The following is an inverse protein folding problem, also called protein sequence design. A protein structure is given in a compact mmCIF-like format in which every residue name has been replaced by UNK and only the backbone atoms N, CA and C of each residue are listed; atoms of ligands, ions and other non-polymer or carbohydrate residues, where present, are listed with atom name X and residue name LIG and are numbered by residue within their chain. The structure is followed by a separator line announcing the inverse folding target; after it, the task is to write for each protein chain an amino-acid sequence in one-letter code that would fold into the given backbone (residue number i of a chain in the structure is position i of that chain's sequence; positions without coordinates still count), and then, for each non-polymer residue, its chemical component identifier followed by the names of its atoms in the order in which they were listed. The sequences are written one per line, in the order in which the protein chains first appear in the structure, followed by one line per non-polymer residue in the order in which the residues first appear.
data_IF_261601121215
#
_entry.id   IF_261601121215
#
_cell.length_a   1.000
_cell.length_b   1.000
_cell.length_c   1.000
_cell.angle_alpha   90.00
_cell.angle_beta   90.00
_cell.angle_gamma   90.00
#
_symmetry.space_group_name_H-M   'P 1'
#
loop_
_entity.id
_entity.type
_entity.pdbx_description
1 polymer ?
#
# COMPACT_ATOMS: atom_id res chain seq x y z
N UNK A 1 33.21 -53.24 33.25
CA UNK A 1 32.22 -52.17 33.54
C UNK A 1 32.96 -50.88 33.45
N UNK A 2 32.29 -49.65 33.10
CA UNK A 2 32.53 -48.35 33.70
C UNK A 2 33.70 -47.79 33.70
N UNK A 3 33.54 -46.90 32.50
CA UNK A 3 34.90 -45.57 32.97
C UNK A 3 34.29 -44.18 32.46
N UNK A 4 33.97 -43.43 33.64
CA UNK A 4 33.87 -42.36 34.22
C UNK A 4 34.24 -41.63 33.29
N UNK A 5 33.44 -39.65 32.76
CA UNK A 5 34.60 -39.15 32.39
C UNK A 5 35.41 -38.30 33.93
N UNK A 6 35.97 -37.69 33.24
CA UNK A 6 36.74 -36.33 33.57
C UNK A 6 36.76 -35.04 32.32
N UNK A 7 36.25 -34.05 32.29
CA UNK A 7 36.59 -33.08 31.52
C UNK A 7 36.93 -31.96 32.09
N UNK A 8 37.82 -31.23 31.16
CA UNK A 8 37.57 -29.16 31.40
C UNK A 8 39.37 -29.78 30.46
N UNK A 9 40.04 -28.11 30.29
CA UNK A 9 38.67 -27.41 29.37
C UNK A 9 39.73 -26.63 28.28
N UNK A 10 38.90 -26.21 27.11
CA UNK A 10 39.86 -25.19 25.84
C UNK A 10 38.84 -24.88 24.69
N UNK A 11 38.22 -23.81 25.06
CA UNK A 11 38.95 -22.27 24.27
C UNK A 11 37.96 -22.64 22.81
N UNK A 12 37.80 -21.07 22.60
CA UNK A 12 37.18 -20.83 21.01
C UNK A 12 35.86 -20.20 20.73
N UNK A 13 36.01 -18.92 21.15
CA UNK A 13 34.18 -18.18 20.06
C UNK A 13 34.50 -18.30 18.73
N UNK A 14 33.83 -19.24 18.37
CA UNK A 14 33.72 -18.55 17.17
C UNK A 14 31.82 -18.02 16.79
N UNK A 15 32.01 -16.61 16.73
CA UNK A 15 31.20 -15.76 16.11
C UNK A 15 30.78 -16.30 15.03
N UNK A 16 29.22 -16.36 14.55
CA UNK A 16 29.05 -16.46 13.28
C UNK A 16 27.65 -15.49 13.07
N UNK A 17 28.29 -15.27 12.12
CA UNK A 17 27.07 -14.07 11.38
C UNK A 17 25.44 -14.72 11.47
N UNK A 18 24.51 -14.66 12.24
CA UNK A 18 23.19 -14.93 11.66
C UNK A 18 22.59 -14.05 11.08
N UNK A 19 22.26 -14.86 9.35
CA UNK A 19 21.46 -14.37 8.73
C UNK A 19 20.13 -14.94 9.31
N UNK A 20 19.31 -14.56 9.99
CA UNK A 20 18.31 -15.42 10.18
C UNK A 20 16.75 -15.09 9.08
N UNK A 21 16.35 -16.61 8.55
CA UNK A 21 15.13 -16.42 8.03
C UNK A 21 14.34 -16.52 8.48
N UNK A 22 13.38 -14.76 8.97
CA UNK A 22 12.29 -15.26 9.47
C UNK A 22 11.03 -15.56 8.71
N UNK A 23 10.23 -16.55 9.46
CA UNK A 23 8.94 -17.12 9.45
C UNK A 23 7.99 -16.29 9.48
N UNK A 24 6.88 -15.70 8.50
CA UNK A 24 5.68 -14.91 9.20
C UNK A 24 4.77 -15.70 9.95
N UNK A 25 4.77 -15.20 11.27
CA UNK A 25 3.58 -15.94 12.30
C UNK A 25 2.78 -14.65 12.80
N UNK A 26 1.36 -14.36 11.99
CA UNK A 26 0.80 -13.18 13.32
C UNK A 26 0.31 -13.43 14.58
N UNK A 27 0.49 -12.92 15.43
CA UNK A 27 0.05 -13.20 16.84
C UNK A 27 -0.52 -11.51 16.95
N UNK A 28 -1.98 -12.15 17.26
CA UNK A 28 -2.91 -11.23 17.86
C UNK A 28 -2.31 -10.97 19.13
N UNK A 29 -2.03 -9.57 20.19
CA UNK A 29 -1.81 -9.25 21.33
C UNK A 29 -3.23 -8.63 21.73
N UNK A 30 -4.46 -9.51 22.38
CA UNK A 30 -5.62 -8.91 23.15
C UNK A 30 -5.11 -8.95 24.32
N UNK A 31 -4.92 -7.54 25.04
CA UNK A 31 -5.13 -7.44 26.15
C UNK A 31 -5.77 -7.81 27.29
N UNK A 32 -5.64 -8.56 28.24
CA UNK A 32 -6.61 -9.16 29.30
C UNK A 32 -6.48 -8.09 30.59
N UNK A 33 -8.08 -7.95 30.57
CA UNK A 33 -8.62 -7.57 31.64
C UNK A 33 -8.30 -7.81 32.65
N UNK A 34 -7.64 -7.63 33.80
CA UNK A 34 -7.63 -8.60 35.16
C UNK A 34 -8.92 -8.08 35.84
N UNK A 35 -9.81 -9.09 36.29
CA UNK A 35 -11.45 -8.81 36.93
C UNK A 35 -10.72 -8.88 38.83
N UNK A 36 -10.58 -7.61 39.33
CA UNK A 36 -10.92 -7.40 40.44
C UNK A 36 -12.18 -7.91 41.24
N UNK A 37 -12.37 -8.27 42.27
CA UNK A 37 -13.32 -8.56 42.76
C UNK A 37 -13.22 -7.69 44.30
N UNK A 38 -14.27 -7.08 44.85
CA UNK A 38 -13.95 -6.27 45.54
C UNK A 38 -15.26 -6.89 46.23
N UNK A 39 -15.50 -6.95 47.85
CA UNK A 39 -16.65 -7.40 48.54
C UNK A 39 -17.82 -6.66 48.71
N UNK A 40 -19.10 -7.04 48.82
CA UNK A 40 -19.93 -6.30 49.25
C UNK A 40 -19.80 -5.36 50.04
N UNK A 41 -20.52 -4.14 49.61
CA UNK A 41 -21.00 -2.85 50.60
C UNK A 41 -22.53 -2.90 50.34
N UNK A 42 -22.90 -2.56 51.26
CA UNK A 42 -24.25 -2.27 51.75
C UNK A 42 -25.47 -1.49 50.77
N UNK A 43 -26.51 -1.38 50.51
CA UNK A 43 -26.97 -1.17 49.57
C UNK A 43 -27.59 0.66 50.19
N UNK A 44 -27.04 1.30 49.70
CA UNK A 44 -26.98 2.81 49.65
C UNK A 44 -27.85 3.18 48.48
N UNK A 45 -28.74 3.97 48.95
CA UNK A 45 -30.05 4.09 47.41
C UNK A 45 -28.67 4.81 46.53
N UNK A 46 -28.27 4.80 45.88
CA UNK A 46 -27.78 5.83 44.40
C UNK A 46 -28.87 6.07 43.53
N UNK A 47 -28.55 8.16 43.54
CA UNK A 47 -29.39 8.12 42.51
C UNK A 47 -29.52 7.44 41.23
N UNK A 48 -30.73 7.60 40.25
CA UNK A 48 -31.39 7.05 39.36
C UNK A 48 -29.97 7.14 38.01
N UNK A 49 -29.70 6.14 37.05
CA UNK A 49 -28.77 6.61 36.61
C UNK A 49 -29.03 7.77 35.25
N UNK A 50 -30.45 8.10 35.59
CA UNK A 50 -30.65 9.41 35.24
C UNK A 50 -30.61 10.61 35.48
N UNK A 51 -30.80 10.40 36.74
CA UNK A 51 -30.16 11.35 37.50
C UNK A 51 -29.38 11.70 37.53
N UNK A 52 -28.08 10.97 37.68
CA UNK A 52 -26.64 11.44 37.35
C UNK A 52 -26.23 11.64 36.15
N UNK A 53 -27.04 11.18 35.00
CA UNK A 53 -26.87 11.27 33.36
C UNK A 53 -27.37 13.00 33.90
N UNK A 54 -28.80 14.12 34.19
CA UNK A 54 -29.08 14.60 33.99
C UNK A 54 -28.22 15.52 34.68
N UNK A 55 -27.58 15.26 35.88
CA UNK A 55 -26.61 15.96 36.72
C UNK A 55 -25.32 16.16 35.85
N UNK A 56 -24.84 15.05 35.32
CA UNK A 56 -23.63 15.22 34.52
C UNK A 56 -24.31 16.51 33.21
N UNK A 57 -25.09 16.18 32.40
CA UNK A 57 -25.44 17.01 31.64
C UNK A 57 -25.87 18.30 32.02
N UNK A 58 -26.45 18.76 32.77
CA UNK A 58 -26.45 19.92 33.60
C UNK A 58 -24.93 20.63 34.10
N UNK A 59 -24.06 20.03 34.68
CA UNK A 59 -22.78 20.44 34.87
C UNK A 59 -21.94 20.82 33.23
N UNK A 60 -22.33 19.83 32.31
CA UNK A 60 -21.61 19.53 31.06
C UNK A 60 -21.90 20.87 29.98
N UNK A 61 -23.37 21.22 30.47
CA UNK A 61 -23.73 22.46 30.07
C UNK A 61 -23.74 23.62 30.69
N UNK A 62 -22.61 23.95 31.27
CA UNK A 62 -21.92 25.30 31.54
C UNK A 62 -21.50 25.76 30.46
N UNK A 63 -22.03 26.69 29.60
CA UNK A 63 -21.14 27.30 28.56
C UNK A 63 -19.90 27.40 28.53
N UNK A 64 -19.14 26.40 27.94
CA UNK A 64 -17.70 26.29 27.82
C UNK A 64 -17.25 27.24 26.88
N UNK A 65 -16.50 28.90 27.43
CA UNK A 65 -16.13 29.25 26.81
C UNK A 65 -15.32 29.16 25.19
N UNK A 66 -15.25 29.15 24.32
CA UNK A 66 -14.28 28.59 23.14
C UNK A 66 -13.10 28.98 22.89
N UNK A 67 -12.27 28.46 23.36
CA UNK A 67 -10.77 29.10 22.90
C UNK A 67 -10.83 29.87 21.75
N UNK A 68 -10.32 31.16 21.37
CA UNK A 68 -10.40 32.10 20.11
C UNK A 68 -10.15 31.00 19.16
N UNK A 69 -9.35 29.64 18.68
CA UNK A 69 -8.93 29.26 17.99
C UNK A 69 -10.09 27.90 18.10
N UNK A 70 -10.90 27.33 18.56
CA UNK A 70 -11.87 26.69 18.62
C UNK A 70 -13.33 27.86 18.40
N UNK A 71 -13.62 29.45 18.34
CA UNK A 71 -14.22 30.18 17.51
C UNK A 71 -14.24 30.63 16.85
N UNK A 72 -13.15 30.61 15.84
CA UNK A 72 -12.58 30.44 14.89
C UNK A 72 -13.02 29.44 14.03
N UNK A 73 -12.51 28.06 14.73
CA UNK A 73 -12.97 27.12 13.62
C UNK A 73 -14.70 26.95 13.63
N UNK A 74 -15.38 26.79 14.73
CA UNK A 74 -16.81 26.85 14.88
C UNK A 74 -17.46 27.56 13.47
N UNK A 75 -16.68 29.33 13.19
CA UNK A 75 -16.95 29.96 12.35
C UNK A 75 -16.71 29.73 10.80
N UNK A 76 -15.84 28.73 10.71
CA UNK A 76 -15.05 28.13 9.45
C UNK A 76 -16.26 27.12 9.10
N UNK A 77 -16.30 26.28 10.18
CA UNK A 77 -17.19 25.15 9.80
C UNK A 77 -18.59 25.47 9.64
N UNK A 78 -19.50 27.01 10.00
CA UNK A 78 -20.83 27.09 9.36
C UNK A 78 -20.79 28.35 8.71
N UNK A 79 -19.30 28.73 8.02
CA UNK A 79 -19.14 29.44 7.06
C UNK A 79 -19.98 28.95 5.44
N UNK A 80 -20.42 29.51 4.43
CA UNK A 80 -20.18 28.62 3.20
C UNK A 80 -18.93 28.77 2.40
N UNK A 81 -18.72 28.31 1.11
CA UNK A 81 -17.17 28.11 0.55
C UNK A 81 -16.53 29.43 0.17
N UNK A 82 -17.11 30.50 -0.38
CA UNK A 82 -16.38 31.31 -0.42
C UNK A 82 -16.07 32.17 1.08
N UNK A 83 -17.18 32.35 1.80
CA UNK A 83 -16.85 32.60 3.14
C UNK A 83 -15.37 31.65 4.09
N UNK A 84 -15.58 30.15 3.81
CA UNK A 84 -14.57 29.72 3.98
C UNK A 84 -12.94 29.85 3.55
N UNK A 85 -13.12 30.01 2.25
CA UNK A 85 -11.88 30.22 1.52
C UNK A 85 -11.14 31.95 2.32
N UNK A 86 -12.25 32.81 2.17
CA UNK A 86 -11.26 34.39 2.71
C UNK A 86 -11.23 34.60 4.60
N UNK A 87 -11.95 33.76 5.55
CA UNK A 87 -12.11 33.31 6.06
C UNK A 87 -10.40 32.41 6.51
N UNK A 88 -9.99 31.56 6.01
CA UNK A 88 -8.84 30.90 5.81
C UNK A 88 -7.16 31.82 5.70
N UNK A 89 -7.81 32.91 4.56
CA UNK A 89 -6.85 33.51 4.08
C UNK A 89 -6.71 34.80 5.51
N UNK A 90 -7.80 35.10 6.11
CA UNK A 90 -7.65 36.02 7.51
C UNK A 90 -7.00 35.00 8.45
N UNK A 91 -7.16 33.92 8.94
CA UNK A 91 -6.34 33.10 9.74
C UNK A 91 -5.08 32.90 9.94
N UNK A 92 -4.96 32.79 8.38
CA UNK A 92 -3.19 33.01 8.16
C UNK A 92 -2.78 34.03 8.31
N UNK A 93 -3.19 35.19 8.24
CA UNK A 93 -2.94 36.49 8.17
C UNK A 93 -2.94 36.78 10.23
N UNK A 94 -4.23 35.97 10.77
CA UNK A 94 -4.36 36.58 11.96
C UNK A 94 -3.54 35.48 12.62
N UNK A 95 -2.02 35.25 12.74
CA UNK A 95 -0.95 33.99 12.86
C UNK A 95 -1.38 33.66 14.74
N UNK A 96 -1.77 33.82 15.48
CA UNK A 96 -1.91 33.90 16.55
C UNK A 96 -3.67 32.46 16.80
N UNK A 97 -4.25 32.92 15.78
CA UNK A 97 -5.40 32.22 15.15
C UNK A 97 -5.54 30.54 14.81
N UNK A 98 -4.57 30.53 14.35
CA UNK A 98 -4.25 28.92 13.50
C UNK A 98 -2.77 28.50 14.80
N UNK A 99 -3.29 27.49 14.71
CA UNK A 99 -2.83 26.28 15.26
C UNK A 99 -2.05 24.80 14.17
N UNK A 100 -1.50 23.97 14.53
CA UNK A 100 -1.49 22.50 13.62
C UNK A 100 -2.65 21.83 13.25
N UNK A 101 -3.57 21.80 14.13
CA UNK A 101 -4.62 20.60 14.64
C UNK A 101 -5.44 22.15 13.25
N UNK A 102 -5.86 22.89 13.72
CA UNK A 102 -6.55 24.40 12.75
C UNK A 102 -6.38 23.78 11.64
N UNK A 103 -4.85 24.27 11.10
CA UNK A 103 -4.06 24.35 9.74
C UNK A 103 -4.46 23.18 9.07
N UNK A 104 -4.22 21.80 9.23
CA UNK A 104 -4.74 20.73 8.99
C UNK A 104 -6.16 20.61 8.39
N UNK A 105 -7.24 20.57 9.06
CA UNK A 105 -8.59 21.01 9.04
C UNK A 105 -9.88 21.61 8.18
N UNK A 106 -8.79 23.15 8.03
CA UNK A 106 -8.79 24.07 7.24
C UNK A 106 -8.48 23.34 5.82
N UNK A 107 -7.55 23.40 5.23
CA UNK A 107 -7.08 22.59 4.20
C UNK A 107 -7.08 21.46 3.85
N UNK A 108 -7.45 20.42 5.00
CA UNK A 108 -8.24 19.52 4.43
C UNK A 108 -9.65 19.71 3.49
N UNK A 109 -10.31 20.44 4.57
CA UNK A 109 -11.77 20.96 3.83
C UNK A 109 -11.89 21.81 2.47
N UNK A 110 -10.83 22.59 2.46
CA UNK A 110 -10.92 22.82 1.83
C UNK A 110 -10.02 22.35 -0.15
N UNK A 111 -9.29 21.82 0.56
CA UNK A 111 -8.78 20.92 -0.52
C UNK A 111 -10.03 19.92 -1.15
N UNK A 112 -10.42 19.14 -0.98
CA UNK A 112 -11.91 18.35 -1.30
C UNK A 112 -12.78 19.35 -1.58
N UNK A 113 -12.73 20.51 -1.33
CA UNK A 113 -14.19 21.88 -1.61
C UNK A 113 -13.84 22.33 -2.99
N UNK A 114 -12.08 22.79 -3.14
CA UNK A 114 -11.89 23.30 -4.36
C UNK A 114 -11.79 22.34 -5.57
N UNK A 115 -11.49 21.03 -5.10
CA UNK A 115 -11.35 20.09 -6.57
C UNK A 115 -12.93 19.85 -6.39
N UNK A 116 -13.85 19.86 -5.75
CA UNK A 116 -15.42 19.35 -6.34
C UNK A 116 -16.08 20.50 -7.22
N UNK A 117 -15.53 21.97 -6.92
CA UNK A 117 -15.98 23.01 -7.56
C UNK A 117 -14.87 23.35 -9.15
N UNK A 118 -13.83 22.61 -8.87
CA UNK A 118 -13.30 22.67 -10.43
C UNK A 118 -12.23 23.87 -10.36
N UNK A 119 -11.57 24.36 -8.78
CA UNK A 119 -10.80 25.30 -8.65
C UNK A 119 -9.78 25.29 -7.70
N UNK A 120 -9.10 24.41 -8.20
CA UNK A 120 -8.22 23.71 -7.49
C UNK A 120 -6.59 24.37 -7.47
N UNK A 121 -6.48 25.85 -8.00
CA UNK A 121 -5.57 26.69 -7.82
C UNK A 121 -6.02 27.65 -6.43
N UNK A 122 -6.97 28.24 -6.56
CA UNK A 122 -7.30 28.56 -4.53
C UNK A 122 -7.03 28.10 -3.81
N UNK A 123 -6.72 26.65 -3.88
CA UNK A 123 -6.08 25.73 -2.77
C UNK A 123 -4.57 25.89 -3.18
N UNK A 124 -4.18 26.28 -4.52
CA UNK A 124 -2.71 26.27 -4.19
C UNK A 124 -2.35 27.26 -3.83
N UNK A 125 -3.09 28.91 -4.10
CA UNK A 125 -2.75 30.19 -3.42
C UNK A 125 -2.84 29.89 -2.20
N UNK A 126 -3.58 29.41 -1.97
CA UNK A 126 -3.95 29.16 0.03
C UNK A 126 -2.58 28.51 0.71
N UNK A 127 -2.09 27.38 0.22
CA UNK A 127 -0.49 27.00 0.45
C UNK A 127 0.07 27.73 0.47
N UNK A 128 0.50 28.50 -0.75
CA UNK A 128 1.85 29.33 -1.12
C UNK A 128 1.52 30.60 0.21
N UNK A 129 0.53 30.89 0.46
CA UNK A 129 0.19 32.12 1.41
C UNK A 129 0.78 31.66 2.87
N UNK A 130 0.45 30.18 3.31
CA UNK A 130 0.47 29.45 4.16
C UNK A 130 2.24 29.16 4.41
N UNK A 131 2.84 28.99 3.28
CA UNK A 131 4.27 28.64 2.97
C UNK A 131 4.77 29.48 3.55
N UNK A 132 4.40 31.13 2.76
CA UNK A 132 4.89 32.04 3.25
C UNK A 132 4.75 33.48 4.62
N UNK A 133 3.84 32.91 4.69
CA UNK A 133 3.37 33.67 5.85
C UNK A 133 3.30 33.22 7.74
N UNK A 134 3.15 31.73 7.66
CA UNK A 134 3.72 31.03 8.47
C UNK A 134 4.23 29.92 8.31
N UNK A 135 5.67 29.83 7.83
CA UNK A 135 6.56 29.06 7.27
C UNK A 135 6.81 27.46 8.19
N UNK A 136 6.91 27.61 9.78
CA UNK A 136 7.18 26.94 10.68
C UNK A 136 5.89 25.79 10.76
N UNK A 137 4.39 26.19 10.67
CA UNK A 137 3.51 25.85 10.53
C UNK A 137 3.24 25.29 9.33
N UNK A 138 3.87 25.88 8.38
CA UNK A 138 3.71 24.95 7.18
C UNK A 138 3.96 23.79 6.90
N UNK A 139 5.84 24.24 7.95
CA UNK A 139 6.77 22.87 7.91
C UNK A 139 6.20 21.69 8.74
N UNK A 140 4.92 21.74 9.68
CA UNK A 140 4.74 20.78 9.80
C UNK A 140 3.54 19.86 9.67
N UNK A 141 2.83 20.75 8.75
CA UNK A 141 1.75 20.01 7.72
C UNK A 141 2.38 20.32 6.26
N UNK A 142 3.60 20.38 6.07
CA UNK A 142 4.28 19.83 4.58
C UNK A 142 3.59 18.67 3.77
N UNK A 143 3.62 17.40 4.54
CA UNK A 143 3.64 16.12 3.97
C UNK A 143 2.35 15.87 3.26
N UNK A 144 0.93 16.81 3.99
CA UNK A 144 0.11 16.75 3.67
C UNK A 144 -0.78 17.71 2.53
N UNK A 145 -0.04 19.19 2.41
CA UNK A 145 0.21 19.97 2.00
C UNK A 145 0.81 19.40 0.53
N UNK A 146 1.91 19.09 0.19
CA UNK A 146 2.52 19.05 -0.86
C UNK A 146 1.85 18.14 -1.46
N UNK A 147 1.11 16.28 -0.88
CA UNK A 147 0.80 15.53 -1.50
C UNK A 147 -0.61 15.81 -2.32
N UNK A 148 -1.00 16.91 -1.61
CA UNK A 148 -2.76 17.66 -2.65
C UNK A 148 -1.55 18.57 -3.48
N UNK A 149 -1.24 19.26 -2.88
CA UNK A 149 -0.68 20.12 -4.59
C UNK A 149 -0.08 19.06 -5.63
N UNK A 150 0.95 18.46 -5.08
CA UNK A 150 1.20 17.79 -6.34
C UNK A 150 0.00 16.47 -7.02
N UNK A 151 -0.85 16.74 -6.67
CA UNK A 151 -2.23 16.06 -6.58
C UNK A 151 -2.62 17.03 -7.79
N UNK A 152 -2.57 18.15 -7.15
CA UNK A 152 -3.42 19.01 -8.59
C UNK A 152 -2.35 19.78 -9.39
N UNK A 153 -0.85 19.75 -9.35
CA UNK A 153 -0.15 19.37 -10.63
C UNK A 153 -0.30 19.12 -11.27
N UNK A 154 -0.32 17.15 -11.01
CA UNK A 154 -0.54 16.28 -11.81
C UNK A 154 -1.92 16.62 -13.06
N UNK A 155 -3.10 16.76 -11.74
CA UNK A 155 -3.86 17.03 -12.77
C UNK A 155 -4.50 18.26 -13.57
N UNK A 156 -3.96 19.02 -13.83
CA UNK A 156 -3.57 19.72 -14.34
C UNK A 156 -2.79 20.06 -15.56
N UNK A 157 -1.77 18.95 -15.54
CA UNK A 157 -0.74 18.61 -16.33
C UNK A 157 0.38 19.48 -16.10
N UNK A 158 0.38 20.57 -14.79
CA UNK A 158 1.97 21.04 -14.46
C UNK A 158 2.79 20.46 -14.35
N UNK A 159 3.83 19.68 -14.77
CA UNK A 159 4.82 18.87 -14.82
C UNK A 159 5.62 19.53 -13.56
N UNK A 160 5.76 20.48 -14.58
CA UNK A 160 7.12 22.05 -13.29
C UNK A 160 6.85 22.12 -12.18
N UNK A 161 5.97 21.85 -11.80
CA UNK A 161 5.43 22.11 -10.21
C UNK A 161 5.77 21.10 -9.34
N UNK A 162 5.60 19.84 -10.02
CA UNK A 162 5.90 18.90 -9.24
C UNK A 162 7.03 18.57 -8.43
N UNK A 163 8.01 18.86 -9.50
CA UNK A 163 9.80 18.25 -8.37
C UNK A 163 10.23 19.23 -7.33
N UNK A 164 9.94 20.35 -7.04
CA UNK A 164 9.86 21.60 -6.38
C UNK A 164 9.00 20.92 -5.13
N UNK A 165 7.74 20.34 -5.33
CA UNK A 165 6.90 19.91 -3.82
C UNK A 165 7.48 18.53 -3.81
N UNK A 166 7.87 17.93 -4.77
CA UNK A 166 8.49 16.03 -4.63
C UNK A 166 9.59 16.48 -3.77
N UNK A 167 10.40 17.42 -4.11
CA UNK A 167 11.96 17.64 -3.11
C UNK A 167 11.15 17.78 -2.09
N UNK A 168 10.33 19.11 -1.67
CA UNK A 168 10.07 19.31 -0.21
C UNK A 168 9.31 17.66 0.70
N UNK A 169 8.30 17.16 -0.13
CA UNK A 169 8.48 15.87 1.16
C UNK A 169 9.31 14.87 0.77
N UNK A 170 10.04 14.79 0.17
CA UNK A 170 11.16 13.94 0.14
C UNK A 170 12.09 14.16 1.11
N UNK A 171 12.57 15.43 2.05
CA UNK A 171 13.67 15.76 3.10
C UNK A 171 13.16 14.90 4.28
N UNK A 172 11.82 14.70 4.37
CA UNK A 172 11.16 14.38 5.61
C UNK A 172 10.24 12.79 5.53
N UNK A 173 11.03 12.31 4.56
CA UNK A 173 9.76 11.04 3.65
C UNK A 173 10.40 9.78 4.49
N UNK A 174 11.08 9.69 5.92
CA UNK A 174 11.38 8.86 6.73
C UNK A 174 10.28 9.07 7.63
N UNK A 175 10.16 10.24 8.24
CA UNK A 175 8.89 10.67 9.21
C UNK A 175 7.25 10.02 8.63
N UNK A 176 7.04 10.15 7.55
CA UNK A 176 5.85 10.31 6.84
C UNK A 176 5.96 9.15 5.74
N UNK A 177 6.15 8.50 6.21
CA UNK A 177 6.31 7.64 5.22
C UNK A 177 5.28 6.74 4.39
N UNK A 178 4.34 6.95 5.34
CA UNK A 178 2.55 6.32 4.68
C UNK A 178 2.52 7.02 3.25
N UNK A 179 2.59 8.44 3.44
CA UNK A 179 1.85 9.72 2.74
C UNK A 179 2.76 9.83 1.44
N UNK A 180 4.01 9.95 2.04
CA UNK A 180 5.14 9.86 0.87
C UNK A 180 4.98 8.52 0.02
N UNK A 181 5.01 7.22 0.38
CA UNK A 181 4.88 6.17 -0.40
C UNK A 181 3.29 6.30 -1.26
N UNK A 182 1.96 7.06 -1.14
CA UNK A 182 0.72 7.20 -1.65
C UNK A 182 1.46 7.98 -2.74
N UNK A 183 2.60 9.20 -2.31
CA UNK A 183 2.64 10.60 -3.47
C UNK A 183 3.57 9.61 -4.70
N UNK A 184 4.22 8.49 -4.22
CA UNK A 184 5.26 7.39 -4.68
C UNK A 184 4.49 6.38 -5.56
N UNK A 185 3.15 6.26 -5.55
CA UNK A 185 2.52 5.01 -5.97
C UNK A 185 1.51 6.32 -7.16
N UNK A 186 1.23 7.22 -6.48
CA UNK A 186 0.63 8.68 -7.73
C UNK A 186 1.24 9.11 -9.01
N UNK A 187 2.88 9.50 -8.61
CA UNK A 187 3.97 9.58 -9.11
C UNK A 187 4.37 8.70 -10.31
N UNK A 188 4.23 7.45 -9.78
CA UNK A 188 4.30 5.87 -10.48
C UNK A 188 3.55 5.90 -11.86
N UNK A 189 2.32 6.04 -11.24
CA UNK A 189 0.88 5.80 -12.28
C UNK A 189 0.93 6.85 -13.52
N UNK A 190 1.36 8.23 -12.85
CA UNK A 190 1.83 9.46 -13.67
C UNK A 190 2.81 9.16 -14.90
N UNK A 191 3.60 8.11 -14.64
CA UNK A 191 5.37 8.33 -15.26
C UNK A 191 5.91 9.88 -14.99
N UNK A 192 5.80 9.92 -13.74
CA UNK A 192 7.09 11.19 -13.30
C UNK A 192 8.34 10.07 -12.87
N UNK A 193 8.81 9.90 -13.75
CA UNK A 193 9.99 8.87 -13.33
C UNK A 193 11.28 9.88 -13.51
N UNK A 194 11.22 11.10 -13.62
CA UNK A 194 12.54 12.13 -13.77
C UNK A 194 12.07 12.15 -12.07
N UNK A 195 11.22 12.71 -12.06
CA UNK A 195 10.81 13.36 -10.46
C UNK A 195 11.13 12.50 -9.02
N UNK A 196 10.49 10.89 -9.46
CA UNK A 196 11.09 9.89 -8.98
C UNK A 196 12.35 9.51 -8.72
N UNK A 197 13.20 9.48 -10.07
CA UNK A 197 14.74 9.33 -9.42
C UNK A 197 15.50 10.47 -8.89
N UNK A 198 14.84 11.75 -8.93
CA UNK A 198 15.34 12.84 -7.81
C UNK A 198 14.94 12.28 -6.80
N UNK A 199 13.94 12.16 -5.85
CA UNK A 199 13.34 12.28 -4.46
C UNK A 199 13.99 10.71 -4.08
N UNK A 200 14.05 9.73 -4.74
CA UNK A 200 14.16 8.48 -3.89
C UNK A 200 15.73 8.79 -3.12
N UNK A 201 16.71 9.42 -3.70
CA UNK A 201 17.91 9.63 -2.69
C UNK A 201 18.46 11.24 -2.23
N UNK A 202 17.05 11.88 -2.50
CA UNK A 202 17.10 13.27 -1.38
C UNK A 202 16.38 12.19 -0.08
N UNK A 203 15.48 11.35 -0.43
CA UNK A 203 14.93 10.91 1.02
C UNK A 203 15.37 9.84 1.42
N UNK A 204 16.33 8.73 0.59
CA UNK A 204 16.71 7.76 1.33
C UNK A 204 17.77 8.21 3.16
N UNK A 205 18.16 9.46 3.13
CA UNK A 205 19.17 9.34 5.04
C UNK A 205 17.59 9.34 5.59
N UNK A 206 17.17 10.25 5.24
CA UNK A 206 15.42 9.88 6.30
C UNK A 206 14.91 9.07 6.25
N UNK A 207 15.15 7.92 5.41
CA UNK A 207 14.27 6.44 5.68
C UNK A 207 15.14 6.08 6.44
N UNK A 208 16.46 5.83 6.53
CA UNK A 208 17.76 4.79 7.18
C UNK A 208 17.28 5.53 8.13
N UNK A 209 17.32 6.38 9.02
CA UNK A 209 17.38 7.11 10.40
C UNK A 209 15.51 7.21 11.27
N UNK A 210 14.46 6.74 10.00
CA UNK A 210 13.71 6.16 10.77
C UNK A 210 13.03 5.02 11.30
N UNK A 211 12.58 5.24 12.77
CA UNK A 211 12.54 4.37 13.57
C UNK A 211 10.89 3.69 13.11
N UNK A 212 11.35 3.12 11.58
CA UNK A 212 10.27 2.21 11.32
C UNK A 212 10.75 0.62 11.13
N UNK A 213 9.82 -0.26 10.31
CA UNK A 213 10.05 -1.51 10.68
C UNK A 213 10.83 -1.89 9.36
N UNK A 214 11.84 -2.51 9.20
CA UNK A 214 13.22 -3.32 8.46
C UNK A 214 12.68 -3.49 6.84
N UNK A 215 11.00 -4.31 7.09
CA UNK A 215 10.82 -4.79 5.39
C UNK A 215 9.89 -3.71 4.86
N UNK A 216 10.03 -2.04 5.65
CA UNK A 216 9.29 -0.93 4.84
C UNK A 216 10.89 -0.02 3.94
N UNK A 217 12.07 -0.12 4.66
CA UNK A 217 12.76 -0.08 4.32
C UNK A 217 13.79 -1.03 3.19
N UNK A 218 13.28 -1.95 3.14
CA UNK A 218 13.26 -3.10 1.79
C UNK A 218 12.47 -2.73 1.22
N UNK A 219 11.39 -2.45 1.28
CA UNK A 219 10.38 -1.84 0.13
C UNK A 219 11.01 -0.76 -0.61
N UNK A 220 11.03 0.39 0.21
CA UNK A 220 11.70 1.66 -0.11
C UNK A 220 12.63 1.18 -1.26
N UNK A 221 14.14 0.69 -0.82
CA UNK A 221 15.07 0.05 -1.67
C UNK A 221 14.90 -0.58 -2.77
N UNK A 222 13.91 -1.18 -2.46
CA UNK A 222 13.49 -1.91 -3.71
C UNK A 222 12.88 -0.99 -5.00
N UNK A 223 12.29 -0.16 -4.20
CA UNK A 223 11.22 0.97 -5.28
C UNK A 223 12.14 1.82 -5.87
N UNK A 224 12.95 2.26 -5.17
CA UNK A 224 14.28 3.23 -5.39
C UNK A 224 15.42 2.89 -6.69
N UNK A 225 15.96 1.28 -6.30
CA UNK A 225 16.24 0.24 -7.59
C UNK A 225 15.65 0.17 -8.85
N UNK A 226 14.67 -0.08 -8.82
CA UNK A 226 13.58 -0.38 -9.74
C UNK A 226 13.57 1.17 -10.63
N UNK A 227 13.09 1.84 -10.22
CA UNK A 227 13.21 3.45 -10.55
C UNK A 227 14.41 3.60 -11.54
N UNK A 228 15.29 3.32 -10.74
CA UNK A 228 16.52 3.37 -11.56
C UNK A 228 16.78 2.44 -12.86
N UNK A 229 16.72 1.04 -12.40
CA UNK A 229 16.98 0.60 -13.48
C UNK A 229 15.67 0.55 -14.77
N UNK A 230 14.44 0.84 -14.40
CA UNK A 230 13.59 0.91 -15.43
C UNK A 230 13.85 2.22 -16.15
N UNK A 231 14.65 3.80 -15.47
CA UNK A 231 14.87 4.81 -16.28
C UNK A 231 16.46 4.44 -17.46
N UNK A 232 17.31 3.29 -16.94
CA UNK A 232 18.51 2.63 -17.71
C UNK A 232 17.72 1.88 -18.87
N UNK A 233 16.57 1.25 -18.66
CA UNK A 233 15.72 0.59 -19.80
C UNK A 233 15.65 1.25 -20.83
N UNK A 234 14.65 2.53 -20.45
CA UNK A 234 14.08 2.74 -20.93
C UNK A 234 14.71 3.92 -22.10
N UNK A 235 16.12 4.50 -21.79
CA UNK A 235 17.21 4.59 -22.48
C UNK A 235 17.99 4.16 -23.53
N UNK A 236 18.14 2.28 -22.76
CA UNK A 236 18.73 1.70 -23.23
C UNK A 236 18.09 0.43 -23.47
N UNK A 237 17.18 -0.30 -24.51
CA UNK A 237 16.32 -1.51 -24.30
C UNK A 237 17.59 -2.65 -24.24
N UNK A 238 18.52 -2.41 -24.90
CA UNK A 238 19.63 -3.26 -24.68
C UNK A 238 20.05 -3.11 -23.39
N UNK A 239 20.33 -3.05 -22.14
CA UNK A 239 21.07 -2.59 -21.09
C UNK A 239 21.41 -4.11 -20.48
N UNK A 240 22.50 -3.93 -19.82
CA UNK A 240 23.48 -5.22 -19.27
C UNK A 240 23.76 -4.81 -17.56
N UNK A 241 23.49 -5.54 -17.19
CA UNK A 241 23.86 -4.97 -15.55
C UNK A 241 25.16 -4.75 -15.33
N UNK A 242 26.50 -5.04 -16.27
CA UNK A 242 27.91 -4.40 -15.72
C UNK A 242 27.78 -3.01 -16.12
N UNK A 243 26.80 -2.58 -16.75
CA UNK A 243 26.64 -0.74 -17.18
C UNK A 243 27.11 -0.06 -15.55
N UNK A 244 28.01 0.55 -15.94
CA UNK A 244 29.13 1.27 -14.82
C UNK A 244 28.02 2.47 -14.22
N UNK A 245 27.14 3.14 -15.02
CA UNK A 245 26.52 4.22 -14.40
C UNK A 245 25.08 3.60 -13.31
N UNK A 246 24.54 2.69 -14.43
CA UNK A 246 23.57 2.04 -13.10
C UNK A 246 24.39 0.99 -11.94
N UNK A 247 25.09 0.34 -12.03
CA UNK A 247 26.04 0.14 -10.81
C UNK A 247 26.35 0.86 -9.78
N UNK A 248 27.04 2.37 -10.01
CA UNK A 248 27.18 3.12 -9.02
C UNK A 248 26.11 3.91 -8.22
N UNK A 249 24.55 3.72 -9.03
CA UNK A 249 23.31 4.70 -8.75
C UNK A 249 22.36 3.69 -7.90
N UNK A 250 22.97 2.31 -8.36
CA UNK A 250 22.05 1.47 -7.06
C UNK A 250 22.84 1.11 -5.85
N UNK A 251 24.30 1.64 -5.97
CA UNK A 251 25.14 1.21 -4.81
C UNK A 251 25.17 2.81 -4.03
N UNK A 252 24.17 3.37 -3.93
CA UNK A 252 23.74 3.82 -2.83
C UNK A 252 22.78 3.68 -1.92
N UNK A 253 21.72 2.88 -2.43
CA UNK A 253 20.60 2.52 -1.89
C UNK A 253 20.92 0.92 -1.29
N UNK A 254 21.55 0.16 -1.84
CA UNK A 254 22.31 -1.16 -1.70
C UNK A 254 23.68 -1.91 -2.34
N UNK A 255 24.52 -2.79 -1.61
CA UNK A 255 25.03 -3.74 -2.14
C UNK A 255 24.93 -4.55 -3.16
N UNK A 256 24.93 -4.03 -4.45
CA UNK A 256 24.53 -4.94 -5.32
C UNK A 256 24.85 -6.02 -5.32
N UNK A 257 24.26 -7.42 -5.93
CA UNK A 257 24.40 -8.88 -6.02
C UNK A 257 24.23 -9.19 -7.47
N UNK A 258 25.31 -8.86 -7.94
CA UNK A 258 25.54 -9.39 -9.51
C UNK A 258 24.83 -10.41 -10.51
N UNK A 259 24.46 -11.18 -9.38
CA UNK A 259 23.89 -12.64 -10.03
C UNK A 259 22.71 -12.15 -9.88
N UNK A 260 21.53 -11.78 -9.07
CA UNK A 260 20.28 -11.49 -8.91
C UNK A 260 20.37 -10.14 -10.29
N UNK A 261 20.91 -9.22 -10.55
CA UNK A 261 20.72 -8.11 -11.20
C UNK A 261 21.08 -8.66 -12.41
N UNK A 262 21.97 -9.02 -13.03
CA UNK A 262 22.05 -10.33 -14.52
C UNK A 262 20.40 -11.00 -14.84
N UNK A 263 20.31 -11.42 -13.89
CA UNK A 263 19.12 -12.92 -14.22
C UNK A 263 17.58 -11.46 -14.34
N UNK A 264 17.60 -10.30 -13.16
CA UNK A 264 16.49 -9.63 -13.31
C UNK A 264 16.90 -8.55 -14.74
N UNK A 265 17.72 -8.09 -15.23
CA UNK A 265 17.79 -7.23 -16.14
C UNK A 265 17.46 -8.26 -17.78
N UNK A 266 18.05 -9.54 -17.63
CA UNK A 266 18.14 -10.27 -18.82
C UNK A 266 16.43 -10.70 -18.98
N UNK A 267 15.80 -11.28 -18.08
CA UNK A 267 14.42 -10.98 -18.11
C UNK A 267 13.62 -10.01 -18.77
N UNK A 268 14.00 -8.37 -18.04
CA UNK A 268 13.06 -6.83 -18.29
C UNK A 268 13.60 -6.64 -19.94
N UNK A 269 14.94 -7.19 -20.35
CA UNK A 269 15.51 -7.13 -21.86
C UNK A 269 15.10 -8.36 -22.82
N UNK A 270 14.52 -9.24 -22.26
CA UNK A 270 13.58 -10.61 -23.16
C UNK A 270 15.38 -11.22 -23.53
N UNK A 271 16.52 -11.16 -22.79
CA UNK A 271 17.12 -12.19 -23.09
C UNK A 271 17.37 -13.71 -22.32
N UNK A 272 16.24 -13.48 -21.13
CA UNK A 272 15.84 -14.71 -20.47
C UNK A 272 14.21 -14.66 -21.01
N UNK A 273 13.98 -16.29 -21.19
CA UNK A 273 12.34 -15.89 -21.07
C UNK A 273 12.13 -17.17 -21.04
N UNK A 274 11.21 -17.75 -20.37
CA UNK A 274 10.90 -19.20 -19.87
C UNK A 274 9.96 -19.57 -20.72
N UNK A 275 10.04 -20.83 -20.69
CA UNK A 275 9.20 -21.68 -20.95
C UNK A 275 8.15 -22.58 -20.22
N UNK A 276 6.97 -21.82 -19.62
CA UNK A 276 6.19 -22.10 -18.81
C UNK A 276 4.77 -23.02 -19.26
N UNK A 277 5.02 -24.15 -17.64
CA UNK A 277 4.01 -24.87 -18.26
C UNK A 277 3.36 -24.40 -16.32
N UNK A 278 1.64 -24.86 -16.28
CA UNK A 278 1.41 -24.57 -14.72
C UNK A 278 1.59 -25.78 -13.63
N UNK A 279 2.02 -26.91 -14.22
CA UNK A 279 3.08 -27.06 -13.06
C UNK A 279 4.59 -26.98 -12.47
N UNK A 280 4.89 -26.05 -12.95
CA UNK A 280 5.93 -24.85 -13.12
C UNK A 280 5.78 -23.70 -11.22
N UNK A 281 4.65 -23.46 -11.06
CA UNK A 281 4.13 -22.39 -10.24
C UNK A 281 3.92 -23.28 -8.70
N UNK A 282 3.71 -24.53 -8.92
CA UNK A 282 3.84 -25.40 -7.09
C UNK A 282 2.32 -25.23 -6.79
N UNK A 283 1.14 -24.53 -7.55
CA UNK A 283 -0.52 -24.69 -6.84
C UNK A 283 -0.47 -26.22 -6.92
N UNK A 284 -0.02 -27.13 -6.92
CA UNK A 284 -0.64 -28.36 -7.08
C UNK A 284 0.49 -29.44 -6.19
N UNK A 285 1.14 -28.57 -4.79
CA UNK A 285 2.01 -29.57 -4.15
C UNK A 285 1.01 -30.80 -3.60
N UNK A 286 1.52 -31.81 -3.50
CA UNK A 286 1.55 -33.24 -2.90
C UNK A 286 2.69 -33.67 -2.09
N UNK A 287 1.92 -34.03 -0.28
CA UNK A 287 3.19 -35.15 0.00
C UNK A 287 3.06 -36.73 -0.15
N UNK A 288 4.37 -37.34 -0.68
CA UNK A 288 3.88 -38.76 -0.65
C UNK A 288 4.21 -38.89 0.95
N UNK A 289 2.97 -39.81 1.53
CA UNK A 289 3.12 -39.98 3.09
C UNK A 289 3.21 -41.07 2.83
N UNK A 290 4.17 -41.78 4.35
CA UNK A 290 4.47 -43.15 4.62
C UNK A 290 3.62 -44.39 4.06
N UNK A 291 2.83 -44.28 3.31
CA UNK A 291 1.99 -45.11 3.11
C UNK A 291 1.18 -44.69 1.49
N UNK A 292 1.04 -46.23 0.93
CA UNK A 292 1.02 -46.25 -0.83
C UNK A 292 -0.20 -45.32 -1.22
N UNK A 293 -0.83 -43.96 -0.42
CA UNK A 293 -2.25 -43.46 -1.15
C UNK A 293 -1.28 -42.08 -1.47
N UNK A 294 -1.10 -41.39 -2.51
CA UNK A 294 -1.02 -39.84 -2.53
C UNK A 294 -2.19 -39.41 -1.81
N UNK A 295 -1.94 -38.70 -0.68
CA UNK A 295 -2.51 -37.95 -0.19
C UNK A 295 -2.80 -36.50 -0.62
N UNK A 296 -3.40 -35.43 -1.44
CA UNK A 296 -3.08 -34.16 -1.76
C UNK A 296 -3.58 -33.70 -0.05
N UNK A 297 -2.48 -32.97 -0.04
CA UNK A 297 -2.05 -32.13 1.47
C UNK A 297 -1.90 -31.08 0.75
N UNK A 298 -2.95 -29.49 1.31
CA UNK A 298 -2.59 -28.51 0.84
C UNK A 298 -1.85 -27.23 1.55
N UNK A 299 -0.60 -27.50 0.92
CA UNK A 299 0.42 -26.61 1.49
C UNK A 299 0.33 -25.12 1.30
N UNK A 300 0.41 -24.38 1.89
CA UNK A 300 -0.02 -22.50 1.88
C UNK A 300 0.64 -21.84 1.62
N UNK A 301 1.82 -22.72 1.82
CA UNK A 301 3.73 -21.97 1.19
C UNK A 301 4.18 -22.79 -0.20
N UNK A 302 4.49 -21.65 -1.17
CA UNK A 302 5.40 -21.89 -2.04
C UNK A 302 6.59 -23.00 -2.03
N UNK A 303 7.24 -24.10 -2.30
CA UNK A 303 8.44 -23.99 -3.01
C UNK A 303 9.17 -22.98 -3.02
N UNK A 304 10.62 -22.22 -2.57
CA UNK A 304 11.04 -21.62 -3.20
C UNK A 304 11.62 -21.46 -4.52
N UNK A 305 11.18 -22.60 -5.18
CA UNK A 305 11.52 -22.66 -7.24
C UNK A 305 10.26 -22.37 -7.30
N UNK A 306 9.14 -22.41 -6.78
CA UNK A 306 7.52 -21.93 -7.52
C UNK A 306 7.45 -20.97 -7.42
N UNK A 307 7.78 -20.17 -5.88
CA UNK A 307 8.32 -18.93 -5.86
C UNK A 307 9.31 -17.89 -6.80
N UNK A 308 9.93 -18.39 -7.15
CA UNK A 308 10.90 -17.55 -7.74
C UNK A 308 10.22 -17.85 -9.76
N UNK A 309 9.88 -18.74 -9.70
CA UNK A 309 9.27 -18.79 -11.24
C UNK A 309 7.49 -18.05 -11.62
N UNK A 310 6.78 -17.75 -10.12
CA UNK A 310 6.18 -16.97 -10.65
C UNK A 310 6.44 -15.44 -10.00
N UNK A 311 7.53 -14.97 -9.78
CA UNK A 311 8.64 -13.66 -9.63
C UNK A 311 9.11 -13.20 -11.26
N UNK A 312 9.29 -14.84 -11.80
CA UNK A 312 9.94 -14.23 -13.10
C UNK A 312 8.97 -14.48 -13.85
N UNK A 313 7.84 -15.11 -14.20
CA UNK A 313 6.48 -14.79 -14.95
C UNK A 313 6.09 -13.20 -15.07
N UNK A 314 6.11 -12.96 -13.59
CA UNK A 314 5.70 -11.16 -13.45
C UNK A 314 6.61 -10.67 -13.90
N UNK A 315 8.05 -11.12 -14.24
CA UNK A 315 8.93 -9.99 -15.09
C UNK A 315 8.89 -9.56 -16.09
N UNK A 316 8.39 -11.30 -16.64
CA UNK A 316 7.99 -11.21 -18.07
C UNK A 316 7.23 -10.72 -18.15
N UNK A 317 5.90 -10.47 -17.72
CA UNK A 317 4.73 -9.68 -17.87
C UNK A 317 4.86 -8.09 -17.55
N UNK A 318 6.09 -7.56 -17.02
CA UNK A 318 6.22 -6.39 -17.13
C UNK A 318 6.82 -5.49 -18.10
N UNK A 319 7.79 -6.56 -19.02
CA UNK A 319 8.50 -6.42 -19.85
C UNK A 319 7.16 -6.32 -21.40
N UNK A 320 5.83 -7.55 -21.14
CA UNK A 320 5.05 -7.69 -21.86
C UNK A 320 4.43 -6.02 -21.80
N UNK A 321 3.70 -5.72 -20.41
CA UNK A 321 3.08 -4.09 -20.45
C UNK A 321 3.91 -3.29 -21.24
N UNK A 322 5.37 -3.02 -20.80
CA UNK A 322 6.37 -2.11 -21.42
C UNK A 322 5.80 -1.95 -23.15
N UNK A 323 6.50 -2.95 -23.71
CA UNK A 323 6.88 -3.44 -25.28
C UNK A 323 5.61 -3.54 -26.19
N UNK A 324 4.43 -4.34 -25.36
CA UNK A 324 3.44 -4.61 -26.36
C UNK A 324 2.15 -3.72 -25.58
N UNK A 325 2.23 -3.61 -24.68
CA UNK A 325 0.45 -2.31 -24.24
C UNK A 325 0.70 -1.12 -23.70
N UNK A 326 2.62 -0.65 -24.10
CA UNK A 326 3.04 0.48 -24.06
C UNK A 326 2.64 1.09 -22.70
N UNK A 327 2.80 0.49 -21.68
CA UNK A 327 2.65 1.13 -20.39
C UNK A 327 4.03 1.10 -19.98
N UNK A 328 4.22 2.54 -19.01
CA UNK A 328 5.41 2.90 -18.67
C UNK A 328 6.08 1.67 -17.42
N UNK A 329 7.11 1.28 -17.31
CA UNK A 329 7.79 0.58 -16.22
C UNK A 329 6.87 1.00 -15.03
N UNK A 330 7.01 2.03 -14.86
CA UNK A 330 6.85 2.48 -13.18
C UNK A 330 5.04 2.45 -12.77
N UNK A 331 4.53 2.91 -13.77
CA UNK A 331 2.88 1.83 -14.15
C UNK A 331 2.81 0.73 -13.45
N UNK A 332 3.12 0.19 -14.68
CA UNK A 332 3.25 -1.54 -14.82
C UNK A 332 4.03 -2.10 -13.82
N UNK A 333 4.85 -1.55 -12.76
CA UNK A 333 5.48 -2.37 -11.71
C UNK A 333 4.58 -2.20 -10.68
N UNK A 334 3.77 -1.31 -10.57
CA UNK A 334 2.69 -1.36 -9.07
C UNK A 334 1.61 -2.28 -9.37
N UNK A 335 1.25 -2.52 -10.69
CA UNK A 335 -0.13 -3.73 -11.15
C UNK A 335 0.77 -5.30 -11.17
N UNK A 336 2.73 -4.85 -11.53
CA UNK A 336 2.93 -6.67 -11.50
C UNK A 336 3.29 -6.90 -10.25
N UNK A 337 3.30 -5.72 -9.18
CA UNK A 337 3.41 -6.59 -7.56
C UNK A 337 2.22 -6.69 -7.21
N UNK A 338 1.11 -5.47 -7.19
CA UNK A 338 -0.11 -5.79 -6.85
C UNK A 338 -0.96 -7.51 -7.15
N UNK A 339 -0.83 -8.22 -8.85
CA UNK A 339 -1.38 -9.51 -9.41
C UNK A 339 -0.50 -9.89 -8.62
N UNK A 340 1.20 -9.70 -8.27
CA UNK A 340 1.79 -11.10 -7.85
C UNK A 340 0.99 -11.45 -6.51
N UNK A 341 1.17 -10.31 -5.81
CA UNK A 341 0.73 -10.84 -4.29
C UNK A 341 -0.86 -10.73 -4.14
N UNK A 342 -1.75 -10.30 -4.65
CA UNK A 342 -2.98 -11.12 -4.86
C UNK A 342 -3.00 -12.98 -5.20
N UNK A 343 -1.98 -13.01 -6.08
CA UNK A 343 -1.87 -14.48 -6.87
C UNK A 343 -1.46 -15.23 -5.28
N UNK A 344 -0.48 -15.09 -4.65
CA UNK A 344 0.49 -15.05 -3.52
C UNK A 344 -0.78 -15.15 -2.59
N UNK A 345 -1.18 -14.37 -1.96
CA UNK A 345 -2.69 -14.25 -0.72
C UNK A 345 -3.85 -15.46 -0.67
N UNK A 346 -4.35 -15.57 -2.25
CA UNK A 346 -4.91 -16.62 -2.86
C UNK A 346 -4.48 -17.95 -2.46
N UNK A 347 -3.89 -17.70 -2.84
CA UNK A 347 -2.80 -19.55 -2.84
C UNK A 347 -2.83 -19.58 -1.09
N UNK A 348 -2.29 -18.78 -0.31
CA UNK A 348 -2.21 -19.34 0.87
C UNK A 348 -3.73 -19.08 1.45
N UNK A 349 -4.55 -18.68 0.97
CA UNK A 349 -6.16 -19.16 1.11
C UNK A 349 -6.76 -17.97 2.65
N UNK A 350 -5.51 -16.52 2.16
CA UNK A 350 -5.67 -15.15 2.62
C UNK A 350 -6.86 -14.38 2.24
N UNK A 351 -7.79 -15.07 0.59
CA UNK A 351 -9.11 -14.15 0.10
C UNK A 351 -9.71 -15.06 0.35
N UNK A 352 -9.94 -16.38 1.20
CA UNK A 352 -11.21 -17.13 1.28
C UNK A 352 -11.85 -16.13 2.09
N UNK A 353 -13.49 -15.99 1.85
CA UNK A 353 -14.39 -15.76 2.64
C UNK A 353 -13.86 -16.47 4.27
N UNK A 354 -14.49 -15.72 5.41
CA UNK A 354 -14.18 -16.08 6.59
C UNK A 354 -15.56 -16.90 6.55
N UNK A 355 -14.92 -18.56 7.03
CA UNK A 355 -16.63 -19.01 7.72
C UNK A 355 -17.20 -18.39 8.84
N UNK A 356 -18.03 -17.50 8.88
CA UNK A 356 -18.83 -16.59 9.80
C UNK A 356 -19.57 -17.32 10.36
N UNK A 357 -19.96 -18.04 10.93
CA UNK A 357 -20.71 -19.12 11.60
C UNK A 357 -20.24 -19.66 12.96
N UNK A 358 -19.60 -18.89 13.54
CA UNK A 358 -19.75 -18.89 14.86
C UNK A 358 -20.74 -17.92 15.52
N UNK A 359 -21.33 -18.62 16.13
CA UNK A 359 -22.42 -18.06 17.23
C UNK A 359 -21.65 -17.30 18.39
N UNK A 360 -22.29 -16.82 18.76
CA UNK A 360 -21.43 -15.73 20.39
C UNK A 360 -20.98 -17.80 21.09
N UNK A 361 -22.15 -18.40 21.30
CA UNK A 361 -22.38 -19.51 21.78
C UNK A 361 -21.43 -20.32 21.92
N UNK A 362 -20.88 -20.53 20.51
CA UNK A 362 -19.37 -21.16 20.12
C UNK A 362 -17.83 -20.02 21.05
N UNK A 363 -17.83 -19.38 20.72
CA UNK A 363 -17.00 -18.60 21.29
C UNK A 363 -16.95 -19.00 22.92
N UNK A 364 -18.03 -19.15 23.89
CA UNK A 364 -18.15 -19.48 24.81
C UNK A 364 -17.63 -20.70 25.52
N UNK A 365 -17.86 -21.72 24.35
CA UNK A 365 -17.64 -22.95 24.29
C UNK A 365 -15.78 -23.42 24.11
N UNK A 366 -15.12 -22.39 24.18
CA UNK A 366 -13.73 -22.87 23.70
C UNK A 366 -13.51 -23.53 22.44
N UNK A 367 -14.42 -23.73 21.92
CA UNK A 367 -14.78 -24.56 20.13
C UNK A 367 -13.57 -23.80 19.41
N UNK A 368 -12.24 -24.43 19.30
CA UNK A 368 -10.93 -24.37 18.14
C UNK A 368 -11.81 -23.40 16.69
N UNK A 369 -11.42 -22.61 16.05
CA UNK A 369 -11.88 -22.18 14.98
C UNK A 369 -11.87 -23.22 14.10
N UNK A 370 -12.49 -23.80 13.29
CA UNK A 370 -12.25 -24.34 12.18
C UNK A 370 -11.74 -23.48 11.25
N UNK A 371 -10.39 -24.49 10.16
CA UNK A 371 -10.03 -23.87 8.98
C UNK A 371 -9.98 -23.44 8.25
N UNK A 372 -10.36 -22.17 8.19
CA UNK A 372 -11.19 -21.99 6.23
C UNK A 372 -10.68 -22.90 5.15
N UNK A 373 -12.17 -23.62 4.74
CA UNK A 373 -11.80 -24.14 3.71
C UNK A 373 -11.43 -23.30 2.64
N UNK A 374 -9.66 -23.61 2.25
CA UNK A 374 -9.84 -22.70 1.17
C UNK A 374 -10.59 -23.14 0.06
N UNK A 375 -10.82 -22.50 -0.98
CA UNK A 375 -11.75 -23.44 -2.06
C UNK A 375 -10.81 -23.07 -3.20
N UNK A 376 -10.47 -24.39 -4.09
CA UNK A 376 -9.96 -24.17 -5.41
C UNK A 376 -10.85 -22.97 -6.17
N UNK A 377 -9.53 -22.62 -7.07
CA UNK A 377 -10.23 -21.78 -8.32
C UNK A 377 -10.48 -22.62 -9.46
N UNK A 378 -11.15 -22.12 -10.25
CA UNK A 378 -11.09 -22.83 -11.94
C UNK A 378 -9.90 -22.56 -12.74
N UNK A 379 -9.08 -21.47 -12.16
CA UNK A 379 -7.47 -21.25 -13.03
C UNK A 379 -6.88 -20.69 -11.47
N UNK A 380 -5.55 -21.05 -11.32
CA UNK A 380 -4.42 -20.20 -10.24
C UNK A 380 -3.98 -18.85 -10.65
N UNK A 381 -3.90 -19.16 -11.92
CA UNK A 381 -2.77 -17.49 -12.43
C UNK A 381 -4.14 -16.72 -13.18
N UNK A 382 -5.39 -16.93 -13.16
CA UNK A 382 -6.76 -16.03 -13.12
C UNK A 382 -7.02 -15.77 -12.29
N UNK A 383 -7.71 -14.47 -12.53
CA UNK A 383 -8.65 -14.06 -10.62
C UNK A 383 -9.86 -14.75 -10.82
N UNK A 384 -10.48 -14.68 -9.56
CA UNK A 384 -12.14 -14.80 -9.40
C UNK A 384 -12.68 -13.54 -9.26
N UNK A 385 -13.56 -13.25 -9.26
CA UNK A 385 -14.24 -11.94 -9.09
C UNK A 385 -14.46 -12.06 -7.62
N UNK A 386 -14.78 -12.36 -6.61
CA UNK A 386 -15.34 -12.66 -5.25
C UNK A 386 -14.01 -12.23 -4.68
N UNK A 387 -13.00 -13.13 -4.97
CA UNK A 387 -11.19 -12.97 -4.24
C UNK A 387 -11.07 -11.67 -4.69
N UNK A 388 -11.01 -11.62 -5.81
CA UNK A 388 -10.06 -10.19 -6.42
C UNK A 388 -11.04 -8.52 -6.00
N UNK A 389 -12.55 -8.86 -5.87
CA UNK A 389 -12.94 -7.58 -4.97
C UNK A 389 -12.35 -7.59 -3.18
N UNK A 390 -12.81 -8.90 -3.07
CA UNK A 390 -11.84 -8.20 -1.72
C UNK A 390 -10.75 -8.08 -1.35
N UNK A 391 -9.67 -8.80 -2.35
CA UNK A 391 -8.33 -7.79 -2.21
C UNK A 391 -8.05 -6.66 -3.11
N UNK A 392 -9.01 -5.99 -3.62
CA UNK A 392 -9.25 -4.99 -3.74
C UNK A 392 -9.80 -3.68 -2.65
N UNK A 393 -10.56 -4.35 -2.00
CA UNK A 393 -11.44 -3.54 -0.87
C UNK A 393 -9.96 -3.54 0.66
N UNK A 394 -9.42 -4.74 0.59
CA UNK A 394 -8.26 -4.57 1.67
C UNK A 394 -7.38 -3.57 1.02
N UNK A 395 -6.99 -3.04 0.10
CA UNK A 395 -6.30 -1.99 -0.43
C UNK A 395 -6.89 -0.85 -0.30
N UNK A 396 -8.32 -0.45 -0.16
CA UNK A 396 -9.15 0.41 0.12
C UNK A 396 -9.67 0.69 1.41
N UNK A 397 -8.78 0.52 2.78
CA UNK A 397 -9.33 0.95 3.78
C UNK A 397 -9.46 2.36 4.43
N UNK A 398 -10.35 2.75 5.40
CA UNK A 398 -10.60 4.00 5.55
C UNK A 398 -9.26 4.55 6.31
N UNK A 399 -8.28 3.53 6.80
CA UNK A 399 -7.06 4.56 7.46
C UNK A 399 -5.97 4.62 6.71
N UNK A 400 -5.77 4.03 5.51
CA UNK A 400 -4.72 4.04 4.27
C UNK A 400 -5.28 3.70 3.41
N UNK A 401 -6.21 4.38 1.94
CA UNK A 401 -6.17 3.75 1.11
C UNK A 401 -5.40 3.93 0.34
N UNK A 402 -4.99 2.84 -0.71
CA UNK A 402 -4.46 2.84 -1.74
C UNK A 402 -4.83 2.72 -3.31
N UNK A 403 -5.43 3.91 -3.81
CA UNK A 403 -6.07 4.29 -4.86
C UNK A 403 -5.61 3.45 -6.41
N UNK A 404 -4.54 4.01 -6.13
CA UNK A 404 -3.37 3.62 -7.06
C UNK A 404 -3.15 2.17 -7.09
N UNK A 405 -2.70 1.66 -6.29
CA UNK A 405 -2.50 0.74 -6.34
C UNK A 405 -3.69 -0.66 -6.64
N UNK A 406 -5.05 -0.22 -5.95
CA UNK A 406 -5.84 -0.91 -6.55
C UNK A 406 -6.57 -0.37 -7.80
N UNK A 407 -6.13 0.70 -8.41
CA UNK A 407 -6.92 0.86 -9.97
C UNK A 407 -6.06 0.18 -11.17
N UNK A 408 -4.34 0.95 -10.28
CA UNK A 408 -3.48 -0.35 -11.50
C UNK A 408 -3.79 -1.41 -11.88
N UNK A 409 -3.92 -2.22 -10.56
CA UNK A 409 -4.69 -3.83 -10.63
C UNK A 409 -5.61 -3.92 -11.39
N UNK A 410 -6.62 -3.40 -11.09
CA UNK A 410 -7.71 -3.64 -11.89
C UNK A 410 -7.82 -3.16 -13.36
N UNK A 411 -7.30 -2.21 -13.63
CA UNK A 411 -6.90 -1.19 -14.83
C UNK A 411 -5.96 -2.69 -16.12
N UNK A 412 -4.91 -2.97 -15.28
CA UNK A 412 -3.88 -3.90 -16.43
C UNK A 412 -4.52 -5.41 -15.93
N UNK A 413 -5.69 -5.72 -15.21
CA UNK A 413 -5.60 -7.34 -15.23
C UNK A 413 -5.86 -7.90 -16.58
N UNK A 414 -6.70 -7.11 -17.73
CA UNK A 414 -6.79 -7.73 -19.01
C UNK A 414 -5.65 -8.18 -19.78
N UNK A 415 -4.34 -7.14 -19.40
CA UNK A 415 -3.39 -7.23 -20.30
C UNK A 415 -2.45 -8.70 -19.40
N UNK A 416 -2.63 -8.24 -18.09
CA UNK A 416 -2.35 -9.69 -17.25
C UNK A 416 -2.85 -10.73 -18.65
N UNK A 417 -4.28 -11.29 -18.67
CA UNK A 417 -4.81 -12.14 -19.23
C UNK A 417 -4.41 -12.19 -21.11
N UNK A 418 -4.53 -11.18 -21.58
CA UNK A 418 -3.30 -11.18 -23.10
C UNK A 418 -1.97 -11.75 -22.50
N UNK A 419 -1.35 -11.60 -21.78
CA UNK A 419 -0.12 -11.99 -21.35
C UNK A 419 0.15 -13.48 -21.30
N UNK A 420 -0.80 -14.04 -20.28
CA UNK A 420 -0.92 -15.36 -20.21
C UNK A 420 -1.17 -16.25 -21.43
N UNK A 421 -2.33 -15.49 -22.26
CA UNK A 421 -2.78 -16.21 -23.70
C UNK A 421 -1.53 -16.32 -24.37
N UNK A 422 -0.43 -15.57 -24.68
CA UNK A 422 0.47 -15.67 -25.29
C UNK A 422 1.91 -16.21 -25.09
N UNK A 423 2.08 -16.38 -23.73
CA UNK A 423 2.51 -17.69 -22.90
C UNK A 423 1.98 -18.81 -23.09
N UNK A 424 0.70 -19.49 -23.72
CA UNK A 424 -0.07 -20.21 -23.84
C UNK A 424 -0.50 -20.95 -22.26
N UNK A 425 -0.39 -20.11 -21.80
CA UNK A 425 -0.95 -20.58 -20.09
C UNK A 425 -2.29 -20.78 -19.97
N UNK A 426 -3.29 -19.94 -20.63
CA UNK A 426 -4.76 -20.10 -20.82
C UNK A 426 -4.81 -20.08 -22.40
N UNK A 427 -6.02 -20.34 -22.92
CA UNK A 427 -6.72 -19.93 -24.22
C UNK A 427 -7.70 -18.77 -24.18
N UNK A 428 -7.62 -18.30 -25.32
CA UNK A 428 -8.41 -16.93 -25.65
C UNK A 428 -10.75 -17.77 -24.62
N UNK A 429 -11.05 -18.72 -24.58
CA UNK A 429 -12.26 -18.74 -24.14
C UNK A 429 -11.57 -18.59 -22.80
N UNK A 430 -10.94 -19.30 -22.07
CA UNK A 430 -10.71 -18.46 -20.16
C UNK A 430 -10.51 -17.51 -20.44
N UNK A 431 -9.51 -16.46 -20.88
CA UNK A 431 -9.35 -15.28 -21.01
C UNK A 431 -10.93 -14.74 -20.80
N UNK A 432 -11.65 -15.06 -21.70
CA UNK A 432 -12.74 -14.06 -22.15
C UNK A 432 -14.03 -14.65 -20.97
N UNK A 433 -13.72 -16.03 -20.30
CA UNK A 433 -14.92 -16.44 -19.21
C UNK A 433 -14.21 -15.74 -17.61
N UNK A 434 -12.91 -15.40 -18.06
CA UNK A 434 -12.03 -14.38 -16.90
C UNK A 434 -12.96 -13.34 -17.09
N UNK A 435 -12.62 -12.55 -17.85
CA UNK A 435 -12.98 -10.95 -18.21
C UNK A 435 -14.61 -10.57 -17.74
N UNK A 436 -15.78 -11.89 -18.19
CA UNK A 436 -17.07 -11.81 -17.89
C UNK A 436 -16.94 -11.96 -16.48
N UNK A 437 -16.39 -12.73 -15.76
CA UNK A 437 -16.60 -12.95 -14.82
C UNK A 437 -16.10 -11.72 -13.56
N UNK A 438 -15.40 -11.61 -13.98
CA UNK A 438 -14.82 -9.80 -13.44
C UNK A 438 -16.24 -8.54 -13.22
N UNK A 439 -16.89 -8.62 -14.45
CA UNK A 439 -17.55 -7.30 -15.16
C UNK A 439 -18.92 -7.39 -14.01
N UNK A 440 -18.62 -5.56 -13.68
CA UNK A 440 -19.63 -5.17 -12.76
C UNK A 440 -18.71 -4.94 -11.39
N UNK A 441 -17.35 -5.22 -11.27
CA UNK A 441 -16.68 -4.75 -9.81
C UNK A 441 -16.34 -3.45 -10.31
N UNK A 442 -15.96 -3.07 -11.55
CA UNK A 442 -15.66 -1.47 -11.77
C UNK A 442 -16.77 -0.67 -11.17
N UNK A 443 -17.98 -1.36 -11.08
CA UNK A 443 -18.75 0.19 -10.64
C UNK A 443 -19.44 0.27 -8.93
N UNK A 444 -18.44 -0.05 -8.44
CA UNK A 444 -17.95 -0.02 -6.71
C UNK A 444 -16.62 1.00 -7.00
N UNK A 445 -15.81 0.24 -7.64
CA UNK A 445 -14.63 1.18 -7.64
C UNK A 445 -14.86 2.88 -8.45
N UNK A 446 -15.72 2.60 -9.27
CA UNK A 446 -15.72 4.35 -9.90
C UNK A 446 -16.76 4.70 -8.77
N UNK A 447 -17.77 4.63 -7.86
CA UNK A 447 -18.12 5.06 -7.16
C UNK A 447 -17.02 5.91 -6.06
N UNK A 448 -16.21 5.24 -5.80
CA UNK A 448 -15.35 5.64 -5.51
C UNK A 448 -13.77 6.60 -5.71
N UNK A 449 -13.88 6.38 -6.93
CA UNK A 449 -12.71 6.97 -7.50
C UNK A 449 -13.44 8.44 -8.39
N UNK A 450 -14.52 8.46 -8.26
CA UNK A 450 -15.78 9.37 -8.56
C UNK A 450 -15.41 10.82 -7.28
N UNK A 451 -15.02 10.47 -6.28
CA UNK A 451 -14.85 11.32 -5.36
C UNK A 451 -13.53 11.17 -4.62
N UNK A 452 -12.68 10.90 -5.58
CA UNK A 452 -11.19 10.93 -5.49
C UNK A 452 -10.72 12.30 -6.17
N UNK A 453 -10.19 13.06 -5.70
CA UNK A 453 -9.04 13.93 -6.75
C UNK A 453 -8.58 13.87 -7.27
N UNK A 454 -8.34 12.91 -8.24
CA UNK A 454 -7.32 12.21 -9.43
C UNK A 454 -8.33 11.99 -10.47
N UNK A 455 -8.76 12.59 -11.75
CA UNK A 455 -9.52 11.82 -12.11
C UNK A 455 -9.31 10.64 -13.43
N UNK A 456 -8.05 10.53 -13.54
CA UNK A 456 -7.32 9.90 -14.55
C UNK A 456 -7.36 8.52 -13.64
N UNK A 457 -7.95 7.91 -12.74
CA UNK A 457 -8.28 6.57 -11.71
C UNK A 457 -10.21 6.12 -12.61
N UNK A 458 -10.56 7.43 -12.43
CA UNK A 458 -12.20 6.98 -13.23
C UNK A 458 -12.04 6.26 -14.55
N UNK A 459 -11.28 7.55 -15.10
CA UNK A 459 -11.28 7.74 -16.72
C UNK A 459 -10.57 6.24 -17.21
N UNK A 460 -9.45 5.61 -16.50
CA UNK A 460 -9.56 4.45 -16.59
C UNK A 460 -10.03 3.02 -16.85
N UNK A 461 -10.88 2.89 -15.72
CA UNK A 461 -11.69 2.22 -15.53
C UNK A 461 -13.29 2.32 -16.44
N UNK A 462 -13.32 3.35 -16.71
CA UNK A 462 -14.49 4.07 -17.93
C UNK A 462 -14.08 3.40 -19.65
N UNK A 463 -12.83 3.49 -19.48
CA UNK A 463 -12.21 2.58 -20.96
C UNK A 463 -11.78 1.05 -20.64
N UNK A 464 -12.35 0.35 -19.56
CA UNK A 464 -12.28 -0.89 -19.26
C UNK A 464 -12.52 -1.43 -20.22
N UNK A 465 -11.75 -2.85 -21.16
CA UNK A 465 -11.82 -3.72 -22.22
C UNK A 465 -12.71 -4.72 -21.27
N UNK A 466 -14.16 -5.37 -22.10
CA UNK A 466 -14.84 -6.50 -21.60
C UNK A 466 -14.75 -7.51 -22.37
N UNK A 467 -13.64 -7.32 -23.50
CA UNK A 467 -13.72 -8.22 -24.56
C UNK A 467 -12.03 -8.67 -25.18
#
# INVERSE_FOLDING_TARGET
MAKRKRKEPGSGKKVSDGVQNYSFEFRNHHLQLNHYQEPAKQPVSLPSADEVFTEMMKTVKQERELTPIEARWETFMNADYEEQIALCHQTIEEKDLMDDEMAFEMFNTLYYSTVENDERHRFDELADKLHTSLPELYAQERHFIADWQITNAVVAGRYEDILPLARELASTGGEHLDIFTKTLDMLSYHDQRSTLLEIYPLSWPSVQEANIFAWAVDEFVKRASDAIIFDHLERNPSLKANNEDLQEKLNIFIKVDQDRLVSYIDILTGRQEGQWEMSDFGFDCFYKGKGKVKRRVKTTKFSEEARQNLYDLSLEFLRYLRHEEGVPYTKGEIARQHILEYLRERHAGGLDPEDDTRSELDMMRGVKKRKPKIHRPDHWLCPDRNRFDQFLANQLTFINPHHYRAATSFELMPAWLRFLETRQLIDADQRAKTLQDLQGLDANLLKLFQTFPDPALCSALEEWPYE
#
